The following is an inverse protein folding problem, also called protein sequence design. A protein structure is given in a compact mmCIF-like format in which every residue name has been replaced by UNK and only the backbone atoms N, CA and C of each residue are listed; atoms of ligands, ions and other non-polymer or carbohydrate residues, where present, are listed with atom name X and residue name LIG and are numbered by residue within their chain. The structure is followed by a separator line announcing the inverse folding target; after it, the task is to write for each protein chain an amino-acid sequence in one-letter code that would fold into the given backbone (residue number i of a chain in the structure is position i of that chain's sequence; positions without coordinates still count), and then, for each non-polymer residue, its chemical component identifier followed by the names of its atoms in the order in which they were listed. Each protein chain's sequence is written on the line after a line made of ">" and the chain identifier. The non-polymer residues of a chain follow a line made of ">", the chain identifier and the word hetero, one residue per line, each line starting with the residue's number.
data_IF_412063646234
#
_entry.id   IF_412063646234
#
_cell.length_a   1.000
_cell.length_b   1.000
_cell.length_c   1.000
_cell.angle_alpha   90.00
_cell.angle_beta   90.00
_cell.angle_gamma   90.00
#
_symmetry.space_group_name_H-M   'P 1'
#
loop_
_entity.id
_entity.type
_entity.pdbx_description
1 polymer ?
#
# COMPACT_ATOMS: atom_id res chain seq x y z
N UNK A 1 -3.31 3.86 11.51
CA UNK A 1 -4.08 4.70 11.38
C UNK A 1 -4.39 5.40 10.45
N UNK A 2 -3.80 5.28 9.12
CA UNK A 2 -3.90 5.89 7.66
C UNK A 2 -5.36 4.94 6.70
N UNK A 3 -5.41 3.98 7.16
CA UNK A 3 -6.45 3.18 6.47
C UNK A 3 -7.91 3.10 7.38
N UNK A 4 -8.06 3.97 8.68
CA UNK A 4 -9.32 3.95 9.18
C UNK A 4 -10.06 4.71 8.61
N UNK A 5 -9.70 5.77 8.10
CA UNK A 5 -11.00 7.18 6.87
C UNK A 5 -11.35 6.28 5.83
N UNK A 6 -10.74 5.80 5.22
CA UNK A 6 -11.18 5.24 4.21
C UNK A 6 -12.30 4.48 4.36
N UNK A 7 -12.59 4.09 5.52
CA UNK A 7 -13.92 2.71 5.38
C UNK A 7 -14.74 3.19 5.90
N UNK A 8 -14.79 4.39 6.97
CA UNK A 8 -16.36 4.47 7.50
C UNK A 8 -17.49 4.86 6.20
N UNK A 9 -17.15 5.34 5.08
CA UNK A 9 -17.66 6.14 4.48
C UNK A 9 -18.37 5.37 3.52
N UNK A 10 -17.17 4.27 2.96
CA UNK A 10 -17.56 3.26 1.71
C UNK A 10 -17.97 1.85 1.75
N UNK A 11 -18.92 1.57 2.99
CA UNK A 11 -18.98 0.65 3.20
C UNK A 11 -18.53 -1.44 3.63
N UNK A 12 -17.18 -1.08 2.66
CA UNK A 12 -16.48 -2.45 3.22
C UNK A 12 -15.93 -2.93 3.89
N UNK A 13 -16.22 -4.38 4.54
CA UNK A 13 -15.55 -5.52 5.15
C UNK A 13 -14.31 -5.54 5.13
N UNK A 14 -13.39 -5.36 6.02
CA UNK A 14 -12.09 -5.18 6.30
C UNK A 14 -11.05 -6.43 6.81
N UNK A 15 -10.27 -7.15 5.63
CA UNK A 15 -9.37 -7.71 6.48
C UNK A 15 -7.85 -6.84 6.79
N UNK A 16 -7.38 -7.24 8.12
CA UNK A 16 -6.29 -6.12 8.42
C UNK A 16 -4.83 -7.16 8.17
N UNK A 17 -4.39 -7.00 7.43
CA UNK A 17 -3.09 -8.20 7.43
C UNK A 17 -1.75 -6.86 7.79
N UNK A 18 -1.35 -8.37 9.08
CA UNK A 18 -0.13 -7.86 9.63
C UNK A 18 0.82 -8.87 10.04
N UNK A 19 2.14 -8.59 9.95
CA UNK A 19 3.24 -9.57 9.85
C UNK A 19 3.67 -10.00 11.83
N UNK A 20 3.74 -8.41 12.34
CA UNK A 20 4.94 -8.51 13.74
C UNK A 20 4.19 -7.77 15.13
N UNK A 21 2.97 -6.66 14.19
CA UNK A 21 2.29 -6.33 15.77
C UNK A 21 0.93 -6.32 15.58
N UNK A 22 0.87 -7.63 16.33
CA UNK A 22 -0.42 -8.03 17.02
C UNK A 22 -1.37 -7.33 17.51
N UNK A 23 -0.99 -6.54 18.39
CA UNK A 23 -1.74 -5.62 19.40
C UNK A 23 -2.19 -4.07 18.47
N UNK A 24 -0.99 -3.44 17.46
CA UNK A 24 -2.05 -2.58 16.57
C UNK A 24 -3.04 -3.06 15.64
N UNK A 25 -2.78 -4.55 15.36
CA UNK A 25 -3.83 -4.87 14.46
C UNK A 25 -5.38 -4.97 15.32
N UNK A 26 -5.20 -5.34 16.11
CA UNK A 26 -6.30 -5.96 16.88
C UNK A 26 -6.96 -4.10 17.15
N UNK A 27 -6.24 -3.58 17.73
CA UNK A 27 -6.94 -2.29 17.97
C UNK A 27 -7.62 -1.35 17.02
N UNK A 28 -6.53 -1.46 15.45
CA UNK A 28 -7.36 -1.54 14.56
C UNK A 28 -8.69 -1.85 13.98
N UNK A 29 -8.51 -3.38 14.11
CA UNK A 29 -10.04 -4.08 14.22
C UNK A 29 -11.39 -3.66 14.74
N UNK A 30 -10.70 -2.73 16.49
CA UNK A 30 -11.60 -2.94 17.21
C UNK A 30 -12.31 -1.46 16.89
N UNK A 31 -11.28 -0.57 16.51
CA UNK A 31 -11.82 0.80 16.32
C UNK A 31 -12.87 0.89 15.16
N UNK A 32 -12.75 -0.13 13.92
CA UNK A 32 -13.28 -0.91 13.00
C UNK A 32 -15.01 -0.91 12.72
N UNK A 33 -14.96 -1.61 13.86
CA UNK A 33 -15.66 -2.52 14.50
C UNK A 33 -16.66 -1.07 15.30
N UNK A 34 -16.12 -0.55 15.76
CA UNK A 34 -16.87 0.87 16.76
C UNK A 34 -17.49 1.64 16.12
N UNK A 35 -17.13 1.13 14.37
CA UNK A 35 -17.91 2.30 13.34
C UNK A 35 -19.13 1.21 12.01
N UNK A 36 -19.61 0.29 12.76
CA UNK A 36 -20.29 -1.22 12.05
C UNK A 36 -19.58 -1.72 10.88
N UNK A 37 -18.47 -1.47 10.61
CA UNK A 37 -17.69 -2.41 9.70
C UNK A 37 -17.24 -3.86 10.39
N UNK A 38 -17.74 -4.63 9.32
CA UNK A 38 -16.85 -5.92 9.90
C UNK A 38 -15.78 -6.57 9.63
N UNK A 39 -14.67 -6.14 10.31
CA UNK A 39 -13.12 -6.02 10.32
C UNK A 39 -12.62 -7.67 11.14
N UNK A 40 -11.46 -8.33 10.31
CA UNK A 40 -11.10 -8.92 11.36
C UNK A 40 -9.35 -9.21 10.85
N UNK A 41 -8.23 -9.50 12.01
CA UNK A 41 -6.76 -9.12 11.66
C UNK A 41 -6.32 -10.53 11.44
N UNK A 42 -5.70 -10.45 10.35
CA UNK A 42 -4.92 -11.98 9.95
C UNK A 42 -3.31 -11.73 9.83
N UNK A 43 -2.47 -12.81 10.70
CA UNK A 43 -1.15 -12.87 10.64
C UNK A 43 -0.76 -13.54 9.29
N UNK A 44 0.10 -12.62 8.54
CA UNK A 44 0.59 -12.99 7.01
C UNK A 44 2.21 -12.14 7.24
N UNK A 45 2.98 -12.78 6.66
CA UNK A 45 4.53 -12.29 6.22
C UNK A 45 4.07 -12.52 5.08
N UNK A 46 4.16 -11.36 3.69
CA UNK A 46 3.83 -11.18 2.75
C UNK A 46 5.12 -11.44 2.08
N UNK A 47 5.98 -11.38 2.33
CA UNK A 47 7.15 -12.00 1.74
C UNK A 47 7.23 -13.49 1.45
N UNK A 48 6.72 -13.82 2.33
CA UNK A 48 6.11 -15.44 1.97
C UNK A 48 5.11 -16.28 1.26
N UNK A 49 4.79 -16.24 0.37
CA UNK A 49 3.67 -16.84 -0.54
C UNK A 49 3.46 -17.83 0.11
N UNK A 50 3.15 -18.92 1.03
CA UNK A 50 2.86 -20.02 1.59
C UNK A 50 2.27 -19.29 2.40
N UNK A 51 2.51 -18.62 3.89
CA UNK A 51 1.91 -17.42 3.86
C UNK A 51 0.49 -17.03 3.36
N UNK A 52 0.71 -16.27 2.95
CA UNK A 52 -0.05 -15.38 1.68
C UNK A 52 -1.22 -16.24 1.32
N UNK A 53 -0.98 -17.44 0.79
CA UNK A 53 -2.34 -18.02 0.23
C UNK A 53 -2.77 -18.67 1.46
N UNK A 54 -2.26 -19.07 2.47
CA UNK A 54 -3.27 -19.05 3.76
C UNK A 54 -4.02 -18.62 3.98
N UNK A 55 -3.43 -17.25 4.12
CA UNK A 55 -4.03 -15.63 4.32
C UNK A 55 -5.32 -15.50 3.31
N UNK A 56 -4.88 -15.26 2.43
CA UNK A 56 -5.81 -15.27 1.38
C UNK A 56 -7.30 -16.48 1.38
N UNK A 57 -7.02 -17.10 1.32
CA UNK A 57 -7.57 -18.59 1.54
C UNK A 57 -8.98 -18.08 3.18
N UNK A 58 -8.30 -17.77 4.34
CA UNK A 58 -9.06 -17.48 5.38
C UNK A 58 -9.76 -16.16 5.12
N UNK A 59 -9.64 -15.32 4.82
CA UNK A 59 -9.92 -14.14 3.84
C UNK A 59 -11.42 -14.68 2.92
N UNK A 60 -11.28 -15.14 2.13
CA UNK A 60 -11.99 -15.68 1.56
C UNK A 60 -13.30 -16.47 1.96
N UNK A 61 -12.64 -17.30 2.74
CA UNK A 61 -13.64 -18.22 3.75
C UNK A 61 -14.33 -17.49 4.98
N UNK A 62 -14.29 -15.97 5.03
CA UNK A 62 -14.88 -15.34 6.20
C UNK A 62 -16.11 -14.56 5.23
N UNK A 63 -15.53 -13.91 4.24
CA UNK A 63 -15.93 -12.75 3.87
C UNK A 63 -16.12 -12.97 1.95
N UNK A 64 -16.03 -14.19 1.36
CA UNK A 64 -16.13 -14.95 0.11
C UNK A 64 -15.72 -14.29 -0.90
N UNK A 65 -15.69 -13.17 -0.74
CA UNK A 65 -14.98 -11.82 -1.96
C UNK A 65 -14.32 -11.11 -2.12
N UNK A 66 -13.21 -10.75 -2.38
CA UNK A 66 -12.18 -9.33 -2.21
C UNK A 66 -12.28 -8.34 -3.53
N UNK A 67 -13.24 -7.46 -3.34
CA UNK A 67 -13.47 -6.53 -4.11
C UNK A 67 -11.93 -5.10 -4.08
N UNK A 68 -11.19 -5.01 -2.90
CA UNK A 68 -10.27 -3.78 -3.30
C UNK A 68 -9.27 -4.82 -2.33
N UNK A 69 -7.76 -4.43 -3.26
CA UNK A 69 -6.07 -4.72 -2.38
C UNK A 69 -5.72 -3.81 -2.38
N UNK A 70 -5.71 -3.82 -1.34
CA UNK A 70 -4.21 -2.11 -0.90
C UNK A 70 -2.87 -3.12 -0.07
N UNK A 71 -1.64 -2.83 -1.56
CA UNK A 71 -0.69 -3.45 -1.14
C UNK A 71 0.35 -2.07 -0.47
N UNK A 72 0.23 -1.67 0.77
CA UNK A 72 0.37 -1.09 1.43
C UNK A 72 1.49 -1.37 2.64
N UNK A 73 2.16 -2.73 2.84
CA UNK A 73 3.48 -3.41 3.48
C UNK A 73 4.45 -3.38 2.99
N UNK A 74 5.92 -2.91 4.16
CA UNK A 74 7.03 -2.19 3.56
C UNK A 74 7.64 -1.34 4.74
N UNK A 75 8.87 -1.88 4.67
CA UNK A 75 9.66 -1.88 5.30
C UNK A 75 10.72 -0.38 4.55
N UNK A 76 11.99 0.20 5.84
CA UNK A 76 12.86 0.71 4.70
C UNK A 76 14.37 0.04 5.67
N UNK A 77 15.27 0.24 5.08
CA UNK A 77 16.83 -0.49 5.53
C UNK A 77 17.49 0.36 4.69
N UNK A 78 17.74 2.05 5.12
CA UNK A 78 18.37 2.88 4.59
C UNK A 78 19.90 2.70 4.94
N UNK A 79 20.95 2.88 4.02
CA UNK A 79 22.60 2.81 4.14
C UNK A 79 22.37 3.45 2.89
N UNK A 80 24.11 3.92 2.40
CA UNK A 80 24.96 4.53 1.74
C UNK A 80 25.38 3.45 0.75
N UNK A 81 24.96 3.30 -0.58
CA UNK A 81 25.64 1.97 -1.61
C UNK A 81 26.54 1.43 -1.23
N UNK A 82 27.93 1.96 -0.65
CA UNK A 82 28.86 1.40 -0.47
C UNK A 82 28.76 0.55 0.90
N UNK A 83 27.89 0.54 1.74
CA UNK A 83 27.73 -0.04 3.16
C UNK A 83 26.63 -0.26 3.25
N UNK A 84 25.58 -0.51 1.90
CA UNK A 84 24.20 -1.75 2.15
C UNK A 84 24.60 -2.64 1.70
N UNK A 85 24.19 -3.65 2.65
CA UNK A 85 24.66 -5.12 2.51
C UNK A 85 23.41 -5.83 1.95
N UNK A 86 23.78 -7.27 1.32
CA UNK A 86 22.94 -7.78 0.71
C UNK A 86 21.23 -8.02 1.68
N UNK A 87 21.51 -8.60 2.93
CA UNK A 87 19.94 -8.61 4.24
C UNK A 87 19.05 -7.34 3.83
N UNK A 88 19.71 -6.63 3.94
CA UNK A 88 19.07 -5.13 3.95
C UNK A 88 18.44 -4.61 2.31
N UNK A 89 19.25 -5.00 0.99
CA UNK A 89 18.78 -4.73 0.27
C UNK A 89 18.12 -6.14 -0.08
N UNK A 90 17.73 -7.54 0.45
CA UNK A 90 16.80 -8.60 0.08
C UNK A 90 15.72 -8.12 1.11
N UNK A 91 15.71 -7.78 2.31
CA UNK A 91 14.54 -7.72 3.21
C UNK A 91 13.92 -6.61 2.65
N UNK A 92 14.56 -5.65 2.00
CA UNK A 92 13.49 -4.21 1.10
C UNK A 92 12.71 -4.67 -0.01
N UNK A 93 13.54 -5.41 -0.86
CA UNK A 93 12.69 -5.94 -2.07
C UNK A 93 11.85 -6.96 -2.00
N UNK A 94 12.11 -8.00 -0.80
CA UNK A 94 11.14 -9.42 -0.31
C UNK A 94 9.46 -8.69 -0.12
N UNK A 95 9.95 -7.20 0.92
CA UNK A 95 8.45 -7.18 1.80
C UNK A 95 7.98 -5.93 0.50
N UNK A 96 8.47 -5.14 0.50
CA UNK A 96 8.27 -3.67 -0.67
C UNK A 96 7.73 -4.68 -1.85
N UNK A 97 8.30 -5.14 -2.73
CA UNK A 97 7.98 -5.83 -4.35
C UNK A 97 7.43 -7.31 -4.04
N UNK A 98 8.57 -7.92 -3.99
CA UNK A 98 7.72 -9.63 -3.63
C UNK A 98 6.63 -9.44 -3.33
N UNK A 99 6.77 -9.36 -1.80
CA UNK A 99 4.78 -9.37 -1.49
C UNK A 99 3.97 -8.84 -1.93
N UNK A 100 4.23 -7.57 -2.70
CA UNK A 100 2.94 -7.20 -3.68
C UNK A 100 2.28 -8.17 -4.46
N UNK A 101 3.75 -8.82 -4.87
CA UNK A 101 3.41 -9.80 -5.83
C UNK A 101 2.85 -10.76 -5.38
N UNK A 102 3.22 -11.44 -4.44
CA UNK A 102 2.43 -12.80 -3.61
C UNK A 102 1.08 -12.22 -3.54
N UNK A 103 0.56 -11.33 -3.13
CA UNK A 103 -0.74 -10.96 -2.48
C UNK A 103 -1.17 -10.87 -3.66
N UNK A 104 -0.83 -10.38 -5.16
CA UNK A 104 -1.65 -9.89 -5.58
C UNK A 104 -2.17 -11.15 -6.81
N UNK A 105 -1.12 -11.96 -6.64
CA UNK A 105 -1.17 -13.31 -7.40
C UNK A 105 -2.20 -14.36 -7.31
N UNK A 106 -2.95 -14.31 -6.03
CA UNK A 106 -3.99 -15.22 -5.59
C UNK A 106 -5.24 -14.33 -5.79
N UNK A 107 -5.31 -12.88 -5.07
CA UNK A 107 -6.20 -11.87 -5.43
C UNK A 107 -6.76 -11.29 -6.96
N UNK A 108 -5.55 -11.51 -7.74
CA UNK A 108 -6.18 -11.48 -9.23
C UNK A 108 -6.55 -12.56 -9.63
N UNK A 109 -6.36 -13.64 -9.16
CA UNK A 109 -7.53 -14.99 -9.48
C UNK A 109 -8.80 -15.06 -9.00
N UNK A 110 -9.12 -14.34 -7.99
CA UNK A 110 -9.99 -14.12 -7.39
C UNK A 110 -11.01 -12.77 -8.10
N UNK A 111 -10.76 -11.84 -8.56
CA UNK A 111 -11.37 -10.85 -9.07
C UNK A 111 -11.24 -10.91 -10.39
N UNK A 112 -10.58 -11.98 -11.32
CA UNK A 112 -10.66 -12.38 -12.59
C UNK A 112 -12.02 -13.09 -12.48
N UNK A 113 -12.28 -13.68 -11.77
CA UNK A 113 -13.93 -15.09 -11.33
C UNK A 113 -14.87 -13.57 -11.48
N UNK A 114 -14.68 -13.09 -10.21
CA UNK A 114 -15.39 -11.76 -9.71
C UNK A 114 -15.99 -10.73 -11.15
N UNK A 115 -15.06 -10.76 -12.12
CA UNK A 115 -15.08 -9.64 -13.40
C UNK A 115 -15.55 -8.27 -12.90
N UNK A 116 -14.46 -8.46 -11.48
CA UNK A 116 -14.62 -6.80 -10.70
C UNK A 116 -13.44 -6.79 -9.80
N UNK A 117 -12.72 -5.68 -9.25
CA UNK A 117 -11.19 -5.07 -8.65
C UNK A 117 -11.03 -4.03 -8.78
N UNK A 118 -10.33 -3.78 -7.49
CA UNK A 118 -9.58 -2.28 -7.92
C UNK A 118 -8.21 -2.77 -6.48
N UNK A 119 -6.93 -2.84 -7.25
CA UNK A 119 -5.92 -2.88 -6.39
C UNK A 119 -5.07 -1.51 -6.41
N UNK A 120 -4.84 -0.80 -5.20
CA UNK A 120 -4.32 0.32 -5.19
C UNK A 120 -2.82 0.07 -4.29
N UNK A 121 -1.58 -0.14 -5.13
CA UNK A 121 0.15 0.05 -4.80
C UNK A 121 0.61 1.37 -4.13
N UNK A 122 0.70 0.66 -2.89
CA UNK A 122 1.55 2.06 -2.08
C UNK A 122 3.30 2.38 -2.44
N UNK A 123 3.20 3.37 -3.19
CA UNK A 123 4.47 3.31 -4.02
C UNK A 123 5.11 4.52 -3.30
N UNK A 124 5.82 5.61 -3.30
CA UNK A 124 6.19 6.70 -3.19
C UNK A 124 6.97 7.85 -3.82
N UNK A 125 6.94 9.19 -3.78
CA UNK A 125 7.60 10.05 -4.50
C UNK A 125 9.36 9.32 -4.48
N UNK A 126 9.71 8.68 -3.64
CA UNK A 126 11.51 8.44 -4.00
C UNK A 126 11.31 6.94 -4.54
N UNK A 127 10.11 5.93 -5.21
CA UNK A 127 10.28 5.42 -6.26
C UNK A 127 10.24 5.73 -7.53
N UNK A 128 9.83 7.60 -7.73
CA UNK A 128 9.97 8.28 -8.90
C UNK A 128 10.99 9.28 -9.15
N UNK A 129 11.45 9.78 -7.97
CA UNK A 129 13.19 10.44 -8.21
C UNK A 129 14.23 10.18 -7.56
N UNK A 130 14.31 9.02 -6.92
CA UNK A 130 15.47 8.29 -6.17
C UNK A 130 15.39 9.25 -4.89
N UNK A 131 16.56 8.43 -4.00
CA UNK A 131 16.69 9.08 -2.81
C UNK A 131 18.14 8.83 -1.99
N UNK A 132 19.04 9.29 -1.90
CA UNK A 132 20.34 9.04 -1.60
C UNK A 132 20.13 8.21 -0.19
N UNK A 133 21.25 6.63 -0.20
CA UNK A 133 21.07 5.74 0.82
C UNK A 133 19.60 4.97 0.83
N UNK A 134 18.99 5.03 -0.43
CA UNK A 134 17.42 4.41 -0.31
C UNK A 134 17.31 3.32 -1.58
N UNK A 135 19.12 3.12 -2.20
CA UNK A 135 18.58 2.30 -3.26
C UNK A 135 17.82 1.38 -3.58
N UNK A 136 17.78 0.36 -2.34
CA UNK A 136 16.77 -0.77 -1.98
C UNK A 136 15.62 -0.20 -2.00
N UNK A 137 14.91 1.00 -1.44
CA UNK A 137 13.61 1.23 -1.19
C UNK A 137 13.62 2.37 -2.21
N UNK A 138 13.97 2.99 -3.05
CA UNK A 138 13.20 3.50 -4.16
C UNK A 138 13.48 2.35 -5.41
N UNK A 139 14.17 1.41 -5.47
CA UNK A 139 14.32 -0.04 -6.61
C UNK A 139 12.65 -0.32 -6.13
N UNK A 140 12.48 -1.03 -5.24
CA UNK A 140 11.18 -1.46 -4.64
C UNK A 140 9.94 -0.53 -5.17
N UNK A 141 9.87 0.37 -4.66
CA UNK A 141 8.86 1.66 -4.96
C UNK A 141 8.61 1.71 -6.24
N UNK A 142 10.08 2.50 -7.08
CA UNK A 142 9.71 2.34 -8.38
C UNK A 142 9.17 0.53 -9.24
N UNK A 143 9.56 -0.03 -8.53
CA UNK A 143 9.28 -1.61 -9.95
C UNK A 143 7.87 -1.82 -9.17
N UNK A 144 7.34 -1.25 -8.00
CA UNK A 144 5.58 -0.83 -7.57
C UNK A 144 4.62 -0.48 -9.04
N UNK A 145 5.36 0.78 -9.58
CA UNK A 145 5.30 1.41 -10.83
C UNK A 145 4.85 0.53 -11.64
N UNK A 146 6.36 0.39 -12.23
CA UNK A 146 6.18 -0.69 -13.52
C UNK A 146 5.05 -2.10 -13.27
N UNK A 147 5.29 -2.77 -12.33
CA UNK A 147 4.02 -3.59 -11.67
C UNK A 147 2.52 -3.25 -11.93
N UNK A 148 2.19 -2.13 -11.58
CA UNK A 148 0.90 -1.10 -11.82
C UNK A 148 0.49 -1.34 -13.24
N UNK A 149 1.67 -0.61 -13.99
CA UNK A 149 1.14 -0.27 -15.09
C UNK A 149 1.32 -1.41 -15.87
N UNK A 150 1.72 -2.76 -16.04
CA UNK A 150 1.95 -3.95 -16.44
C UNK A 150 0.43 -4.41 -16.22
N UNK A 151 0.07 -4.64 -15.05
CA UNK A 151 -1.18 -5.41 -14.74
C UNK A 151 -2.34 -4.83 -15.07
N UNK A 152 -2.32 -3.16 -15.17
CA UNK A 152 -3.60 -2.65 -15.31
C UNK A 152 -3.77 -2.59 -17.33
N UNK A 153 -2.95 -3.15 -17.90
CA UNK A 153 -2.93 -3.26 -19.12
C UNK A 153 -3.42 -4.95 -19.40
N UNK A 154 -3.21 -5.67 -18.37
CA UNK A 154 -3.66 -7.60 -18.66
C UNK A 154 -4.48 -7.85 -18.08
N UNK A 155 -5.27 -6.83 -17.28
CA UNK A 155 -6.33 -7.03 -16.45
C UNK A 155 -7.74 -6.25 -16.76
N UNK A 156 -7.15 -5.12 -17.97
CA UNK A 156 -8.63 -3.79 -17.58
C UNK A 156 -9.80 -4.63 -18.31
N UNK A 157 -9.38 -6.09 -19.05
CA UNK A 157 -10.16 -6.80 -19.93
C UNK A 157 -11.70 -7.02 -18.98
N UNK A 158 -10.90 -7.59 -17.83
CA UNK A 158 -11.63 -8.48 -16.74
C UNK A 158 -12.65 -7.39 -15.90
N UNK A 159 -12.24 -5.81 -16.40
CA UNK A 159 -12.71 -4.63 -15.18
C UNK A 159 -11.98 -4.77 -13.56
N UNK A 160 -10.76 -4.85 -13.67
CA UNK A 160 -10.14 -4.91 -12.93
C UNK A 160 -9.14 -3.86 -12.93
N UNK A 161 -9.30 -2.70 -11.60
CA UNK A 161 -8.33 -1.59 -12.36
C UNK A 161 -7.37 -1.67 -11.31
N UNK A 162 -6.12 -0.95 -11.55
CA UNK A 162 -4.59 -1.38 -11.04
C UNK A 162 -3.68 0.02 -11.07
N UNK A 163 -3.84 1.19 -10.31
CA UNK A 163 -3.39 2.12 -9.96
C UNK A 163 -2.05 2.40 -8.26
N UNK A 164 -1.39 3.03 -8.47
CA UNK A 164 -0.56 3.16 -7.41
C UNK A 164 -0.53 4.76 -6.84
N UNK A 165 -0.51 5.11 -5.78
CA UNK A 165 -0.32 6.03 -4.91
C UNK A 165 1.51 6.16 -4.97
N UNK A 166 1.93 7.83 -4.77
CA UNK A 166 3.24 8.08 -4.36
C UNK A 166 3.07 8.60 -3.71
N UNK A 167 2.80 8.46 -2.32
CA UNK A 167 3.14 9.17 -1.12
C UNK A 167 4.38 10.49 -1.11
N UNK A 168 4.54 11.36 -0.56
CA UNK A 168 5.46 12.13 -0.17
C UNK A 168 5.63 12.13 1.23
N UNK A 169 6.09 13.21 2.05
CA UNK A 169 6.30 13.05 3.46
C UNK A 169 5.01 13.23 4.16
N UNK A 170 4.71 12.36 4.93
CA UNK A 170 3.54 12.04 5.71
C UNK A 170 4.14 11.86 7.18
N UNK A 171 2.98 12.35 7.99
CA UNK A 171 3.00 12.43 9.34
C UNK A 171 3.23 11.05 9.89
N UNK A 172 4.08 10.37 10.18
CA UNK A 172 4.15 8.95 10.93
C UNK A 172 5.10 8.71 11.75
N UNK A 173 4.75 7.29 12.05
CA UNK A 173 6.03 6.84 13.01
C UNK A 173 7.53 6.49 12.58
N UNK A 174 7.61 6.69 11.23
CA UNK A 174 8.18 6.51 10.62
C UNK A 174 8.83 8.13 10.37
N UNK A 175 8.54 9.37 9.88
CA UNK A 175 8.74 10.39 10.61
C UNK A 175 8.95 11.31 11.26
N UNK A 176 8.85 10.67 12.51
CA UNK A 176 9.00 10.93 14.37
C UNK A 176 10.42 11.11 14.10
N UNK A 177 10.94 12.82 14.62
CA UNK A 177 12.46 12.97 15.40
C UNK A 177 13.10 13.95 13.77
N UNK A 178 12.25 14.01 12.75
CA UNK A 178 12.70 14.71 11.82
C UNK A 178 12.30 16.15 11.84
N UNK A 179 12.98 16.95 11.72
CA UNK A 179 12.95 18.57 11.53
C UNK A 179 11.70 18.81 10.53
N UNK A 180 10.57 18.87 10.99
CA UNK A 180 8.92 19.14 10.47
C UNK A 180 9.04 20.34 9.22
N UNK A 181 9.81 21.50 10.29
CA UNK A 181 9.67 22.44 9.90
C UNK A 181 10.75 22.86 8.79
N UNK A 182 11.51 22.43 8.78
CA UNK A 182 12.86 22.71 7.50
C UNK A 182 12.37 21.59 6.34
N UNK A 183 11.72 20.50 6.61
CA UNK A 183 11.06 19.81 5.41
C UNK A 183 9.66 20.53 4.83
N UNK A 184 8.85 20.99 5.22
CA UNK A 184 7.74 21.63 5.02
C UNK A 184 7.86 23.04 4.41
N UNK A 185 9.31 23.64 4.21
CA UNK A 185 9.98 24.85 3.68
C UNK A 185 10.04 24.19 2.26
N UNK A 186 10.17 23.14 1.56
CA UNK A 186 10.51 22.65 0.73
C UNK A 186 8.83 21.95 -0.16
N UNK A 187 7.95 21.82 0.60
CA UNK A 187 7.02 21.50 -0.13
C UNK A 187 6.19 22.37 -0.74
N UNK A 188 5.56 22.87 -1.54
CA UNK A 188 4.84 23.82 -2.42
C UNK A 188 3.46 24.02 -1.24
N UNK A 189 2.31 22.95 -0.84
CA UNK A 189 1.52 22.94 0.22
C UNK A 189 1.98 23.61 1.73
N UNK A 190 3.50 23.67 1.79
CA UNK A 190 4.10 24.11 3.62
C UNK A 190 3.59 23.50 4.37
N UNK A 191 3.55 21.97 3.85
CA UNK A 191 2.48 21.43 5.21
C UNK A 191 3.20 19.98 5.22
N UNK A 192 3.27 19.03 5.71
CA UNK A 192 3.55 17.32 5.53
C UNK A 192 2.40 16.75 5.09
N UNK A 193 1.92 15.85 4.64
CA UNK A 193 0.43 15.30 4.74
C UNK A 193 0.32 14.63 5.99
N UNK A 194 -0.99 14.27 5.55
CA UNK A 194 -1.53 13.52 6.99
C UNK A 194 -1.94 12.11 6.31
N UNK A 195 -1.91 10.84 7.37
CA UNK A 195 -2.36 9.71 7.07
C UNK A 195 -3.79 9.68 5.61
N UNK A 196 -4.78 11.02 6.77
CA UNK A 196 -6.23 11.23 6.00
C UNK A 196 -5.65 11.70 4.45
N UNK A 197 -4.91 12.21 3.99
CA UNK A 197 -4.13 12.73 2.63
C UNK A 197 -4.66 11.73 1.62
N UNK A 198 -3.72 10.81 2.15
CA UNK A 198 -3.38 9.33 1.72
C UNK A 198 -5.01 8.36 1.33
N UNK A 199 -5.21 8.22 2.40
CA UNK A 199 -6.87 7.71 2.67
C UNK A 199 -7.57 8.03 1.77
N UNK A 200 -7.99 9.00 1.67
CA UNK A 200 -8.81 9.61 0.59
C UNK A 200 -8.41 9.17 -0.73
N UNK A 201 -7.50 9.35 -1.00
CA UNK A 201 -6.91 8.84 -2.38
C UNK A 201 -7.37 7.64 -2.37
N UNK A 202 -6.72 6.57 -1.34
CA UNK A 202 -7.02 5.63 -1.81
C UNK A 202 -8.76 4.89 -2.43
N UNK A 203 -9.43 5.77 -1.36
CA UNK A 203 -10.21 5.18 -1.45
C UNK A 203 -11.44 6.04 -2.77
N UNK A 204 -10.79 7.26 -3.13
CA UNK A 204 -11.05 7.51 -4.56
C UNK A 204 -10.83 6.82 -5.16
N UNK A 205 -9.56 5.80 -5.76
CA UNK A 205 -8.99 5.21 -6.56
C UNK A 205 -9.80 4.01 -6.24
N UNK A 206 -10.21 3.33 -5.33
CA UNK A 206 -10.95 2.02 -4.99
C UNK A 206 -12.19 1.91 -5.42
N UNK A 207 -13.15 3.03 -5.23
CA UNK A 207 -14.78 3.13 -5.25
C UNK A 207 -14.99 3.88 -6.09
N UNK A 208 -14.40 5.30 -6.48
CA UNK A 208 -15.57 6.45 -7.42
C UNK A 208 -14.27 6.38 -8.36
N UNK A 209 -12.89 5.97 -9.09
CA UNK A 209 -12.30 6.44 -9.92
C UNK A 209 -12.86 5.23 -11.30
N UNK A 210 -13.12 5.13 -11.22
CA UNK A 210 -14.08 3.94 -12.09
C UNK A 210 -13.76 3.73 -13.58
N UNK A 211 -12.69 4.70 -13.92
CA UNK A 211 -12.40 5.12 -15.48
C UNK A 211 -10.59 5.14 -15.21
N UNK A 212 -10.16 4.79 -14.21
CA UNK A 212 -9.01 5.32 -13.80
C UNK A 212 -8.05 3.83 -13.55
N UNK A 213 -7.21 3.61 -14.36
CA UNK A 213 -6.37 2.64 -14.32
C UNK A 213 -5.07 2.44 -14.92
N UNK A 214 -3.71 1.62 -14.41
CA UNK A 214 -2.45 2.39 -14.86
C UNK A 214 -1.71 3.69 -14.03
N UNK A 215 -2.36 3.96 -13.56
CA UNK A 215 -2.14 5.80 -13.39
C UNK A 215 -0.98 5.40 -11.83
N UNK A 216 -0.26 6.55 -11.71
CA UNK A 216 0.78 6.73 -10.43
C UNK A 216 0.26 8.06 -9.95
N UNK A 217 -0.37 8.41 -8.80
CA UNK A 217 -0.73 9.20 -8.23
C UNK A 217 0.51 9.91 -6.99
N UNK A 218 0.55 11.11 -7.26
CA UNK A 218 1.24 11.49 -6.58
C UNK A 218 0.37 12.73 -5.85
N UNK A 219 0.59 12.24 -3.85
CA UNK A 219 -0.04 12.90 -2.75
C UNK A 219 1.30 13.40 -1.89
N UNK A 220 1.24 14.14 -2.34
CA UNK A 220 2.83 14.95 -1.80
C UNK A 220 2.80 16.12 -1.46
N UNK A 221 2.31 17.00 -1.85
CA UNK A 221 2.06 18.32 -1.82
C UNK A 221 2.82 19.01 -2.80
N UNK A 222 2.89 19.10 -4.08
CA UNK A 222 3.13 19.05 -5.37
C UNK A 222 4.78 19.33 -4.90
N UNK A 223 5.41 18.55 -4.32
CA UNK A 223 6.76 17.89 -4.00
C UNK A 223 7.65 17.32 -5.46
N UNK A 224 7.16 16.45 -5.79
CA UNK A 224 7.46 16.26 -7.11
C UNK A 224 6.41 16.80 -8.45
N UNK A 225 6.55 17.57 -9.01
CA UNK A 225 5.93 18.06 -10.28
C UNK A 225 7.00 17.80 -11.22
#
# INVERSE_FOLDING_TARGET
>A
GSEMCIRDRAGFDIAVIYAGNEAAANETVSELKAMNVEAEAYKCDVSDAESVNECVAKVMEKFGRIDVLVNNAGITRDNLMLRMNHDDWNAVINTNLTGAFNMTKPIVKIMMKQRSGSIVNMSSIVGVMGNAGQANYSAAKAGLIGFTKSLAKELGSRNIRVNAIAPGFIKTDMTKGLDIDSFAEHIPLKRLGEAEDIAVTVKFLAVDGKYITGQVIGVDGGLVV
#
